data_IF_102644435404
#
_entry.id   IF_102644435404
#
_cell.length_a   1.000
_cell.length_b   1.000
_cell.length_c   1.000
_cell.angle_alpha   90.00
_cell.angle_beta   90.00
_cell.angle_gamma   90.00
#
_symmetry.space_group_name_H-M   'P 1'
#
loop_
_entity.id
_entity.type
_entity.pdbx_description
1 polymer ?
#
# COMPACT_ATOMS: atom_id res chain seq x y z
N UNK A 1 -8.50 -22.16 -2.63
CA UNK A 1 -8.68 -20.79 -1.95
C UNK A 1 -8.63 -21.66 -0.63
N UNK A 2 -9.09 -22.15 0.08
CA UNK A 2 -8.85 -22.52 1.53
C UNK A 2 -7.52 -22.86 1.78
N UNK A 3 -7.19 -23.99 1.28
CA UNK A 3 -6.21 -24.80 1.72
C UNK A 3 -4.69 -24.04 1.39
N UNK A 4 -4.75 -23.11 0.24
CA UNK A 4 -3.48 -21.76 0.14
C UNK A 4 -4.23 -20.73 1.28
N UNK A 5 -4.72 -20.82 2.37
CA UNK A 5 -4.62 -20.31 3.49
C UNK A 5 -3.36 -20.59 4.24
N UNK A 6 -3.34 -22.26 4.46
CA UNK A 6 -2.43 -22.64 5.20
C UNK A 6 -1.08 -22.30 4.90
N UNK A 7 -0.38 -21.71 3.42
CA UNK A 7 0.94 -21.39 3.41
C UNK A 7 0.94 -20.00 4.22
N UNK A 8 0.32 -18.66 4.22
CA UNK A 8 0.29 -17.28 4.80
C UNK A 8 0.74 -17.67 6.05
N UNK A 9 1.30 -17.84 6.90
CA UNK A 9 1.78 -18.15 7.77
C UNK A 9 3.24 -18.42 8.07
N UNK A 10 2.95 -19.56 6.67
CA UNK A 10 4.51 -19.64 6.77
C UNK A 10 5.67 -18.93 5.67
N UNK A 11 4.89 -18.25 5.16
CA UNK A 11 5.24 -16.93 4.44
C UNK A 11 5.73 -15.94 4.74
N UNK A 12 4.97 -15.62 5.98
CA UNK A 12 4.99 -14.57 6.95
C UNK A 12 5.73 -14.30 7.95
N UNK A 13 5.67 -16.05 7.85
CA UNK A 13 7.09 -16.46 9.35
C UNK A 13 8.49 -16.45 8.45
N UNK A 14 9.11 -17.26 7.46
CA UNK A 14 10.03 -17.49 6.65
C UNK A 14 10.28 -16.25 6.18
N UNK A 15 9.38 -15.10 5.47
CA UNK A 15 10.05 -13.82 5.53
C UNK A 15 10.39 -12.73 6.57
N UNK A 16 9.90 -12.75 7.43
CA UNK A 16 10.51 -12.23 8.75
C UNK A 16 11.57 -12.79 9.24
N UNK A 17 11.91 -14.03 9.17
CA UNK A 17 13.18 -14.78 9.55
C UNK A 17 14.45 -13.97 8.79
N UNK A 18 14.02 -14.33 7.20
CA UNK A 18 14.60 -14.60 6.15
C UNK A 18 15.39 -12.05 6.21
N UNK A 19 14.42 -11.81 6.29
CA UNK A 19 14.37 -10.52 5.90
C UNK A 19 15.50 -10.00 7.40
N UNK A 20 15.55 -10.48 8.85
CA UNK A 20 16.18 -10.91 9.73
C UNK A 20 17.12 -10.71 9.72
N UNK A 21 17.75 -11.79 8.75
CA UNK A 21 18.87 -12.74 9.13
C UNK A 21 19.91 -12.20 8.08
N UNK A 22 19.13 -11.26 7.18
CA UNK A 22 19.82 -10.29 5.91
C UNK A 22 19.96 -8.96 6.34
N UNK A 23 19.42 -8.57 7.86
CA UNK A 23 19.68 -7.13 7.93
C UNK A 23 18.84 -6.19 7.60
N UNK A 24 18.08 -6.45 6.46
CA UNK A 24 16.81 -5.83 6.27
C UNK A 24 15.51 -5.25 7.06
N UNK A 25 16.42 -3.91 8.03
CA UNK A 25 15.85 -3.69 8.90
C UNK A 25 15.69 -2.17 8.63
N UNK A 26 14.61 -1.99 9.37
CA UNK A 26 14.70 -0.24 9.78
C UNK A 26 14.06 0.16 11.36
N UNK A 27 14.34 1.44 11.36
CA UNK A 27 14.19 1.68 13.43
C UNK A 27 13.17 2.34 12.80
N UNK A 28 12.05 1.07 13.38
CA UNK A 28 10.49 1.93 13.64
C UNK A 28 10.58 3.38 14.18
N UNK A 29 9.48 4.03 14.49
CA UNK A 29 8.86 5.48 15.47
C UNK A 29 9.40 5.23 16.52
N UNK A 30 9.78 3.88 16.76
CA UNK A 30 10.01 3.62 18.89
C UNK A 30 11.38 3.31 18.71
N UNK A 31 12.41 3.62 17.57
CA UNK A 31 13.82 3.60 17.13
C UNK A 31 14.15 2.08 17.47
N UNK A 32 13.35 1.12 17.38
CA UNK A 32 13.43 -0.33 17.48
C UNK A 32 13.77 -0.66 15.89
N UNK A 33 14.75 -1.69 15.50
CA UNK A 33 14.74 -2.41 14.41
C UNK A 33 13.73 -3.58 13.83
N UNK A 34 13.21 -3.15 12.95
CA UNK A 34 11.98 -3.86 12.29
C UNK A 34 12.79 -4.24 10.89
N UNK A 35 12.27 -5.72 11.00
CA UNK A 35 12.27 -6.15 9.00
C UNK A 35 10.99 -6.15 8.69
N UNK A 36 11.11 -5.36 7.67
CA UNK A 36 9.98 -4.43 6.44
C UNK A 36 9.59 -5.78 5.61
N UNK A 37 9.29 -6.85 6.29
CA UNK A 37 9.23 -8.32 5.32
C UNK A 37 7.23 -8.39 5.28
N UNK A 38 6.60 -7.54 5.51
CA UNK A 38 5.03 -7.61 5.47
C UNK A 38 4.14 -7.09 3.96
N UNK A 39 4.99 -7.10 2.91
CA UNK A 39 4.68 -6.47 1.68
C UNK A 39 4.87 -7.42 1.35
N UNK A 40 5.73 -8.46 1.56
CA UNK A 40 5.96 -9.78 0.78
C UNK A 40 4.46 -10.71 0.98
N UNK A 41 3.91 -10.47 2.21
CA UNK A 41 2.70 -11.60 2.31
C UNK A 41 1.70 -10.97 1.94
N UNK A 42 1.52 -9.66 1.32
CA UNK A 42 0.73 -8.93 1.09
C UNK A 42 0.85 -9.29 -0.09
N UNK A 43 1.27 -9.30 -1.29
CA UNK A 43 2.43 -9.50 -2.89
C UNK A 43 2.05 -10.84 -2.79
N UNK A 44 2.38 -11.60 -1.97
CA UNK A 44 2.28 -13.03 -2.10
C UNK A 44 0.86 -13.81 -1.91
N UNK A 45 -0.03 -13.11 -1.17
CA UNK A 45 -1.50 -13.41 -1.26
C UNK A 45 -2.11 -12.58 -2.20
N UNK A 46 -1.89 -11.79 -3.03
CA UNK A 46 -2.42 -11.19 -4.20
C UNK A 46 -2.24 -12.03 -5.44
N UNK A 47 -0.57 -12.44 -5.36
CA UNK A 47 -0.39 -13.37 -6.46
C UNK A 47 -1.11 -14.87 -6.55
N UNK A 48 -1.65 -15.66 -5.14
CA UNK A 48 -2.33 -16.52 -5.27
C UNK A 48 -3.57 -16.12 -5.66
N UNK A 49 -4.33 -14.86 -5.60
CA UNK A 49 -5.41 -14.66 -6.14
C UNK A 49 -5.42 -14.25 -7.66
N UNK A 50 -4.59 -14.02 -7.87
CA UNK A 50 -4.35 -13.80 -9.44
C UNK A 50 -3.74 -15.37 -10.24
N UNK A 51 -3.47 -16.20 -9.34
CA UNK A 51 -2.78 -17.61 -10.19
C UNK A 51 -4.24 -18.81 -9.87
N UNK A 52 -5.19 -18.42 -8.90
CA UNK A 52 -6.44 -19.04 -8.83
C UNK A 52 -7.08 -17.90 -8.44
N UNK A 53 -8.15 -17.47 -9.60
CA UNK A 53 -9.00 -15.97 -9.70
C UNK A 53 -10.00 -16.22 -9.11
N UNK A 54 -10.87 -15.67 -8.00
CA UNK A 54 -11.93 -15.90 -7.13
C UNK A 54 -13.02 -15.53 -7.96
N UNK A 55 -12.81 -14.82 -8.91
CA UNK A 55 -13.96 -14.35 -10.55
C UNK A 55 -13.19 -14.05 -11.28
N UNK A 56 -13.94 -13.73 -12.41
CA UNK A 56 -13.75 -13.62 -13.89
C UNK A 56 -13.30 -11.93 -14.17
N UNK A 57 -12.77 -11.25 -12.89
CA UNK A 57 -12.35 -10.15 -12.75
C UNK A 57 -11.18 -9.61 -13.05
N UNK A 58 -11.20 -8.67 -13.58
CA UNK A 58 -9.84 -8.37 -14.50
C UNK A 58 -8.73 -7.76 -13.37
N UNK A 59 -9.40 -7.46 -11.71
CA UNK A 59 -8.07 -7.05 -11.18
C UNK A 59 -7.24 -8.21 -9.99
N UNK A 60 -7.86 -9.83 -10.89
CA UNK A 60 -6.87 -10.73 -10.29
C UNK A 60 -5.87 -11.00 -11.78
N UNK A 61 -5.84 -10.30 -12.78
CA UNK A 61 -5.08 -10.39 -13.76
C UNK A 61 -4.00 -10.55 -13.41
N UNK A 62 -3.03 -11.35 -14.62
CA UNK A 62 -1.40 -11.45 -14.59
C UNK A 62 -0.97 -9.81 -15.01
N UNK A 63 -1.78 -9.00 -15.40
CA UNK A 63 -1.23 -7.36 -15.52
C UNK A 63 -1.42 -6.60 -14.44
N UNK A 64 -2.18 -7.11 -13.51
CA UNK A 64 -2.39 -6.39 -12.12
C UNK A 64 -1.31 -7.09 -11.23
N UNK A 65 -1.19 -8.10 -11.71
CA UNK A 65 0.22 -8.99 -10.96
C UNK A 65 1.36 -8.03 -11.28
N UNK A 66 1.64 -8.11 -12.14
CA UNK A 66 2.69 -7.22 -13.03
C UNK A 66 2.62 -6.09 -12.40
N UNK A 67 1.56 -5.04 -12.30
CA UNK A 67 2.15 -3.95 -11.72
C UNK A 67 2.09 -3.81 -10.34
N UNK A 68 1.43 -4.70 -9.46
CA UNK A 68 1.89 -4.60 -8.06
C UNK A 68 2.96 -5.02 -7.67
N UNK A 69 3.67 -6.40 -8.21
CA UNK A 69 5.31 -6.66 -8.02
C UNK A 69 5.59 -4.98 -8.73
N UNK A 70 5.62 -4.99 -9.57
CA UNK A 70 6.87 -3.55 -9.96
C UNK A 70 6.61 -2.71 -9.01
N UNK A 71 5.63 -1.97 -8.68
CA UNK A 71 5.63 -1.28 -7.18
C UNK A 71 5.44 -1.49 -6.21
N UNK A 72 6.06 -2.89 -5.74
CA UNK A 72 6.50 -3.25 -4.77
C UNK A 72 7.70 -3.31 -4.77
N UNK A 73 8.29 -3.48 -5.90
CA UNK A 73 10.08 -3.80 -5.96
C UNK A 73 10.58 -2.60 -5.75
N UNK A 74 9.80 -0.75 -6.47
CA UNK A 74 10.03 0.14 -6.50
C UNK A 74 10.00 0.37 -4.70
N UNK A 75 8.96 0.39 -3.72
CA UNK A 75 9.40 0.17 -3.03
C UNK A 75 10.51 -0.30 -1.95
N UNK A 76 10.52 -1.80 -2.07
CA UNK A 76 11.72 -2.29 -1.65
C UNK A 76 12.94 -1.94 -1.94
N UNK A 77 13.11 -0.87 -3.51
CA UNK A 77 14.15 -0.60 -3.65
C UNK A 77 14.38 0.71 -2.46
N UNK A 78 13.36 1.33 -1.92
CA UNK A 78 13.44 3.07 -0.95
C UNK A 78 13.62 2.23 0.21
N UNK A 79 13.20 0.99 0.84
CA UNK A 79 13.62 0.45 2.14
C UNK A 79 14.74 0.35 2.32
N UNK A 80 15.52 -0.32 0.97
CA UNK A 80 16.82 -0.89 1.48
C UNK A 80 18.03 0.49 1.14
N UNK A 81 17.65 0.97 0.44
CA UNK A 81 18.59 2.11 -0.25
C UNK A 81 18.21 3.60 0.49
N UNK A 82 17.49 3.77 0.73
CA UNK A 82 16.58 5.47 1.05
C UNK A 82 16.95 6.39 2.27
N UNK A 83 18.12 5.84 2.77
CA UNK A 83 18.28 6.32 3.64
C UNK A 83 18.73 7.95 3.90
N UNK A 84 18.86 8.86 4.55
CA UNK A 84 18.84 10.27 4.65
C UNK A 84 18.69 10.97 3.67
N UNK A 85 17.63 10.83 2.90
CA UNK A 85 16.85 11.91 2.10
C UNK A 85 16.07 12.88 2.45
N UNK A 86 15.80 14.22 1.97
CA UNK A 86 15.04 15.19 2.04
C UNK A 86 13.54 14.68 2.28
N UNK A 87 12.59 14.56 3.44
CA UNK A 87 10.98 14.30 3.13
C UNK A 87 10.49 15.68 2.26
N UNK A 88 9.21 15.10 1.95
CA UNK A 88 8.66 15.36 0.50
C UNK A 88 8.60 15.74 -0.53
N UNK A 89 7.71 16.15 -1.46
CA UNK A 89 7.92 16.87 -2.88
C UNK A 89 8.34 17.65 -3.18
N UNK A 90 8.57 18.54 -1.90
CA UNK A 90 9.36 20.25 -2.46
C UNK A 90 11.14 19.56 -1.99
N UNK A 91 11.23 19.10 -0.87
CA UNK A 91 12.70 18.24 -0.60
C UNK A 91 13.35 17.86 -2.05
N UNK A 92 12.39 16.76 -2.34
CA UNK A 92 13.23 16.09 -3.26
C UNK A 92 13.40 16.82 -4.93
N UNK A 93 12.04 17.92 -5.16
CA UNK A 93 12.62 18.62 -5.90
C UNK A 93 13.44 19.71 -5.79
N UNK A 94 13.69 20.08 -4.55
CA UNK A 94 14.89 21.00 -4.68
C UNK A 94 16.27 20.28 -4.60
N UNK A 95 16.07 18.61 -4.35
CA UNK A 95 17.62 18.31 -4.20
C UNK A 95 18.22 17.90 -5.55
N UNK A 96 16.82 17.68 -6.58
CA UNK A 96 17.50 16.96 -7.86
C UNK A 96 17.89 18.63 -8.83
N UNK A 97 16.89 19.62 -8.41
CA UNK A 97 17.31 20.99 -9.00
C UNK A 97 18.31 21.71 -8.26
N UNK A 98 19.01 21.84 -7.00
CA UNK A 98 19.71 22.20 -6.78
C UNK A 98 20.94 21.31 -6.45
N UNK A 99 20.61 19.80 -5.39
CA UNK A 99 21.73 19.42 -5.77
C UNK A 99 22.37 18.39 -6.63
N UNK A 100 21.58 18.39 -7.45
CA UNK A 100 21.74 17.59 -8.89
C UNK A 100 21.48 15.73 -8.09
N UNK A 101 21.04 15.60 -7.24
CA UNK A 101 21.03 14.39 -6.30
C UNK A 101 19.94 13.47 -7.05
N UNK A 102 19.86 12.13 -7.63
CA UNK A 102 18.38 11.63 -7.69
C UNK A 102 18.47 10.36 -6.87
N UNK A 103 17.54 10.64 -6.06
CA UNK A 103 16.69 10.50 -4.74
C UNK A 103 16.42 8.77 -5.28
N UNK A 104 15.82 8.06 -4.21
CA UNK A 104 14.96 6.82 -4.59
C UNK A 104 13.83 6.97 -4.43
N UNK A 105 13.39 8.03 -3.77
CA UNK A 105 11.98 8.92 -3.64
C UNK A 105 11.42 9.25 -4.89
N UNK A 106 12.45 10.22 -5.84
CA UNK A 106 12.03 10.66 -7.05
C UNK A 106 12.05 9.29 -8.30
N UNK A 107 13.23 8.29 -7.76
CA UNK A 107 12.84 7.08 -9.06
C UNK A 107 11.39 6.19 -8.62
N UNK A 108 11.00 6.15 -7.56
CA UNK A 108 9.90 5.60 -6.86
C UNK A 108 8.87 6.12 -7.82
N UNK A 109 8.58 7.77 -7.50
CA UNK A 109 7.44 8.37 -7.91
C UNK A 109 7.22 8.28 -9.20
N UNK A 110 9.02 8.48 -10.30
CA UNK A 110 8.46 8.78 -11.48
C UNK A 110 8.52 7.21 -11.98
N UNK A 111 8.96 6.27 -11.50
CA UNK A 111 8.64 5.03 -11.56
C UNK A 111 7.26 4.66 -11.65
N UNK A 112 6.32 4.86 -10.31
CA UNK A 112 4.99 4.78 -9.89
C UNK A 112 4.37 5.17 -11.45
N UNK A 113 4.87 6.56 -11.81
CA UNK A 113 4.01 6.71 -12.87
C UNK A 113 4.26 6.56 -14.11
N UNK A 114 5.45 6.09 -14.36
CA UNK A 114 5.39 5.32 -15.59
C UNK A 114 4.73 4.24 -15.84
N UNK A 115 4.96 3.09 -14.71
CA UNK A 115 3.92 1.98 -14.32
C UNK A 115 2.57 2.17 -14.25
N UNK A 116 1.66 2.98 -14.17
CA UNK A 116 0.89 3.64 -13.86
C UNK A 116 0.20 4.17 -15.43
N UNK A 117 1.02 4.61 -16.04
CA UNK A 117 0.79 4.73 -17.68
C UNK A 117 0.64 3.47 -18.63
N UNK A 118 1.53 2.65 -18.00
CA UNK A 118 1.96 1.72 -18.53
C UNK A 118 0.72 0.78 -18.91
N UNK A 119 0.50 0.97 -17.43
CA UNK A 119 -0.74 -0.63 -16.96
C UNK A 119 -2.12 0.26 -17.44
N UNK A 120 -2.70 1.78 -17.69
CA UNK A 120 -3.50 2.14 -18.27
C UNK A 120 -4.02 1.61 -19.62
N UNK A 121 -2.76 2.30 -20.23
CA UNK A 121 -2.71 1.83 -21.64
C UNK A 121 -2.85 0.62 -21.85
N UNK A 122 -2.61 -0.02 -21.44
CA UNK A 122 -2.64 -1.79 -21.09
C UNK A 122 -4.18 -2.48 -21.04
N UNK A 123 -4.33 -2.08 -19.92
CA UNK A 123 -6.42 -2.10 -19.62
C UNK A 123 -6.83 -1.59 -20.26
N UNK A 124 -6.48 -0.96 -22.06
CA UNK A 124 -7.43 -0.19 -22.48
C UNK A 124 -9.02 0.15 -22.02
N UNK A 125 -9.09 1.09 -21.24
CA UNK A 125 -10.31 1.59 -20.69
C UNK A 125 -11.02 2.25 -21.69
N UNK A 126 -12.64 2.45 -21.82
CA UNK A 126 -13.71 2.32 -22.53
C UNK A 126 -13.86 3.53 -22.86
N UNK A 127 -13.35 4.59 -21.93
CA UNK A 127 -13.26 5.69 -22.89
C UNK A 127 -11.93 6.81 -21.71
N UNK A 128 -11.66 7.72 -22.88
CA UNK A 128 -10.79 8.89 -22.11
C UNK A 128 -10.83 9.51 -20.72
N UNK A 129 -11.47 9.59 -20.19
CA UNK A 129 -12.68 9.90 -18.62
C UNK A 129 -11.44 8.58 -17.68
N UNK A 130 -12.49 7.56 -18.01
CA UNK A 130 -12.16 6.24 -17.52
C UNK A 130 -10.40 6.24 -17.31
N UNK A 131 -9.53 6.21 -18.75
CA UNK A 131 -8.04 6.62 -18.52
C UNK A 131 -7.68 7.49 -17.67
N UNK A 132 -8.36 8.67 -17.61
CA UNK A 132 -7.66 9.44 -16.70
C UNK A 132 -8.00 8.93 -15.31
N UNK A 133 -8.99 8.74 -15.11
CA UNK A 133 -9.42 8.54 -13.33
C UNK A 133 -8.60 7.36 -12.95
N UNK A 134 -8.42 6.20 -13.78
CA UNK A 134 -7.27 5.14 -13.54
C UNK A 134 -6.25 5.54 -13.06
N UNK A 135 -5.60 6.25 -13.82
CA UNK A 135 -4.25 6.78 -14.24
C UNK A 135 -4.16 7.47 -12.53
N UNK A 136 -4.94 8.50 -12.32
CA UNK A 136 -4.30 9.22 -11.03
C UNK A 136 -4.85 8.29 -10.24
N UNK A 137 -5.00 7.17 -10.16
CA UNK A 137 -5.84 6.74 -8.86
C UNK A 137 -4.64 5.33 -8.65
N UNK A 138 -3.85 5.09 -9.77
CA UNK A 138 -3.32 4.02 -9.71
C UNK A 138 -1.77 4.62 -9.35
N UNK A 139 -1.68 6.21 -9.11
CA UNK A 139 -0.36 6.91 -8.69
C UNK A 139 -0.60 7.69 -7.49
N UNK A 140 -2.05 7.87 -7.05
CA UNK A 140 -2.37 8.54 -5.71
C UNK A 140 -2.54 7.20 -4.94
N UNK A 141 -2.86 6.56 -4.64
CA UNK A 141 -3.29 5.91 -4.08
C UNK A 141 -1.91 4.82 -3.49
N UNK A 142 -1.22 4.17 -4.09
CA UNK A 142 0.39 3.57 -3.63
C UNK A 142 0.81 5.01 -2.92
N UNK A 143 0.76 5.97 -2.88
CA UNK A 143 1.74 7.34 -2.93
C UNK A 143 1.04 7.64 -1.43
N UNK A 144 -0.13 7.76 -1.39
CA UNK A 144 -0.87 8.38 -0.13
C UNK A 144 -0.82 6.91 1.06
N UNK A 145 -0.93 5.52 0.56
CA UNK A 145 -0.58 4.83 1.88
C UNK A 145 0.70 4.77 1.99
N UNK A 146 1.91 5.21 1.05
CA UNK A 146 2.85 5.79 1.48
C UNK A 146 3.26 6.60 2.81
N UNK A 147 2.50 7.69 2.53
CA UNK A 147 2.29 8.74 3.74
C UNK A 147 1.56 8.03 4.75
N UNK A 148 0.67 7.18 4.56
CA UNK A 148 0.50 7.32 5.92
C UNK A 148 0.94 6.21 6.85
N UNK A 149 2.16 5.48 6.28
CA UNK A 149 2.95 4.14 6.73
C UNK A 149 3.79 4.69 7.93
N UNK A 150 3.37 5.68 8.72
CA UNK A 150 4.32 6.05 9.53
C UNK A 150 4.16 5.85 11.00
N UNK A 151 3.27 4.59 11.46
CA UNK A 151 3.07 4.24 12.39
C UNK A 151 2.06 3.08 12.31
N UNK A 152 2.09 1.89 13.20
CA UNK A 152 1.69 0.78 12.95
C UNK A 152 0.19 0.38 12.68
N UNK A 153 -0.14 -0.20 11.89
CA UNK A 153 -1.66 -0.68 11.47
C UNK A 153 -2.40 0.45 10.48
N UNK A 154 -1.53 2.02 10.65
CA UNK A 154 -2.43 2.95 10.00
C UNK A 154 -2.95 2.37 8.34
N UNK A 155 -1.93 2.10 7.35
CA UNK A 155 -2.20 1.77 6.06
C UNK A 155 -3.25 0.76 6.36
N UNK A 156 -3.46 -0.15 6.97
CA UNK A 156 -4.18 -1.02 7.13
C UNK A 156 -6.04 -0.69 7.53
N UNK A 157 -5.54 0.32 8.72
CA UNK A 157 -7.10 0.74 8.92
C UNK A 157 -7.65 1.56 7.97
N UNK A 158 -6.72 2.27 7.04
CA UNK A 158 -7.41 2.85 5.93
C UNK A 158 -7.76 2.05 4.45
N UNK A 159 -7.54 0.89 4.60
CA UNK A 159 -6.93 -0.07 3.51
C UNK A 159 -8.71 -1.02 3.82
N UNK A 160 -9.01 -0.74 4.88
CA UNK A 160 -10.14 -1.33 5.45
C UNK A 160 -11.26 -0.75 5.50
N UNK A 161 -10.96 0.60 5.39
CA UNK A 161 -12.13 1.61 5.09
C UNK A 161 -12.43 1.57 4.18
N UNK A 162 -11.56 2.00 2.87
CA UNK A 162 -11.58 1.54 1.35
C UNK A 162 -12.53 0.63 1.06
N UNK A 163 -12.01 -0.49 1.42
CA UNK A 163 -12.51 -1.64 0.98
C UNK A 163 -13.88 -2.33 1.59
N UNK A 164 -14.23 -1.61 2.60
CA UNK A 164 -15.68 -1.93 3.90
C UNK A 164 -16.52 -0.59 2.22
N UNK A 165 -15.84 0.41 1.97
CA UNK A 165 -16.57 1.60 1.27
C UNK A 165 -16.79 0.63 -0.48
N UNK A 166 -16.10 0.25 -1.04
CA UNK A 166 -16.35 -0.47 -2.05
C UNK A 166 -17.38 -1.78 -1.93
N UNK A 167 -17.23 -2.65 -0.34
CA UNK A 167 -18.24 -3.42 -0.52
C UNK A 167 -19.33 -2.96 -0.34
N UNK A 168 -19.78 -1.94 -0.11
CA UNK A 168 -20.97 -1.04 0.09
C UNK A 168 -21.73 -1.03 -1.05
N UNK A 169 -21.12 -0.92 -2.46
CA UNK A 169 -21.55 -0.95 -4.01
C UNK A 169 -21.43 -2.17 -4.67
N UNK A 170 -20.99 -3.35 -3.89
CA UNK A 170 -20.66 -4.35 -4.88
C UNK A 170 -21.40 -5.86 -4.47
N UNK A 171 -21.32 -7.29 -4.77
CA UNK A 171 -21.56 -7.80 -3.98
C UNK A 171 -20.43 -8.24 -3.58
N UNK A 172 -20.77 -9.23 -2.64
CA UNK A 172 -19.91 -9.77 -1.17
C UNK A 172 -18.99 -10.77 -2.23
N UNK A 173 -17.43 -10.46 -1.55
CA UNK A 173 -17.09 -12.19 -2.53
C UNK A 173 -17.46 -13.71 -1.68
N UNK A 174 -17.08 -14.31 -2.15
CA UNK A 174 -17.13 -15.88 -1.79
C UNK A 174 -16.47 -16.20 -0.64
N UNK A 175 -17.44 -16.85 0.23
CA UNK A 175 -16.71 -17.43 1.46
C UNK A 175 -15.40 -17.16 1.98
N UNK A 176 -14.54 -17.97 1.01
CA UNK A 176 -13.47 -18.43 0.97
C UNK A 176 -12.46 -17.32 0.61
N UNK A 177 -12.98 -16.55 -0.76
CA UNK A 177 -12.10 -15.10 -1.44
C UNK A 177 -11.98 -14.17 0.42
N UNK A 178 -13.05 -13.88 1.35
CA UNK A 178 -13.18 -13.26 2.54
C UNK A 178 -12.67 -13.72 3.38
N UNK A 179 -11.92 -14.96 3.99
CA UNK A 179 -11.35 -15.87 4.45
C UNK A 179 -10.39 -15.72 4.13
N UNK A 180 -10.08 -15.78 2.91
CA UNK A 180 -8.43 -15.38 2.60
C UNK A 180 -7.87 -14.04 3.00
N UNK A 181 -8.28 -12.96 2.40
CA UNK A 181 -8.29 -12.01 2.64
C UNK A 181 -7.94 -11.28 4.01
N UNK A 182 -9.53 -12.03 5.15
CA UNK A 182 -9.10 -11.36 6.60
C UNK A 182 -8.03 -12.56 6.68
N UNK A 183 -7.45 -13.81 6.68
CA UNK A 183 -5.99 -13.95 7.20
C UNK A 183 -4.90 -13.43 6.49
N UNK A 184 -4.89 -12.71 5.76
CA UNK A 184 -4.06 -12.07 5.09
C UNK A 184 -3.62 -10.62 5.92
N UNK A 185 -4.84 -10.07 6.55
CA UNK A 185 -5.20 -8.91 6.97
C UNK A 185 -4.64 -9.22 8.60
N UNK A 186 -5.62 -10.44 9.22
CA UNK A 186 -5.32 -10.71 10.74
C UNK A 186 -3.38 -11.27 10.96
N UNK A 187 -2.89 -11.65 10.30
CA UNK A 187 -1.52 -12.14 10.04
C UNK A 187 -0.62 -10.77 10.48
N UNK A 188 -1.12 -9.44 9.06
CA UNK A 188 -0.17 -8.52 9.25
C UNK A 188 -0.41 -7.80 10.14
N UNK A 189 -1.61 -7.56 10.83
CA UNK A 189 -2.46 -6.71 12.14
C UNK A 189 -1.57 -7.38 13.08
N UNK A 190 -1.78 -8.55 13.79
CA UNK A 190 -0.60 -8.70 14.45
C UNK A 190 0.54 -9.14 14.25
N UNK A 191 1.54 -9.33 13.31
CA UNK A 191 2.71 -8.75 13.66
C UNK A 191 3.37 -7.54 13.38
N UNK A 192 2.44 -6.89 12.66
CA UNK A 192 2.81 -5.25 12.51
C UNK A 192 2.50 -4.82 14.22
N UNK A 193 1.35 -5.19 14.69
CA UNK A 193 1.08 -4.46 16.18
C UNK A 193 1.30 -4.87 17.60
N UNK A 194 2.26 -6.42 17.20
CA UNK A 194 3.12 -6.91 18.15
C UNK A 194 4.40 -5.76 17.49
N UNK A 195 4.79 -5.66 16.61
CA UNK A 195 5.76 -4.98 16.75
C UNK A 195 7.04 -6.01 15.82
N UNK A 196 7.00 -7.04 15.74
CA UNK A 196 7.60 -8.53 14.88
C UNK A 196 8.22 -8.35 13.73
N UNK A 197 7.34 -7.41 12.64
CA UNK A 197 8.09 -7.20 11.68
C UNK A 197 6.80 -5.83 11.18
N UNK A 198 7.64 -4.66 9.82
CA UNK A 198 6.74 -3.58 9.62
C UNK A 198 6.07 -3.95 8.06
N UNK A 199 5.41 -3.15 8.18
CA UNK A 199 4.43 -3.18 6.19
C UNK A 199 6.19 -2.84 5.31
N UNK A 200 6.57 -1.38 5.80
CA UNK A 200 7.24 -0.75 4.99
C UNK A 200 7.02 -0.61 3.92
N UNK A 201 7.21 0.81 2.58
CA UNK A 201 7.51 1.12 1.92
C UNK A 201 6.81 0.70 0.76
N UNK A 202 7.90 -0.85 0.57
CA UNK A 202 6.85 -1.88 -0.40
C UNK A 202 5.58 -2.31 -0.35
N UNK A 203 5.54 -2.27 1.48
CA UNK A 203 4.17 -2.71 1.41
C UNK A 203 2.91 -1.66 1.59
N UNK A 204 3.02 -0.83 1.99
CA UNK A 204 1.97 0.25 1.98
C UNK A 204 2.01 0.82 0.59
N UNK A 205 3.19 0.76 -0.72
CA UNK A 205 2.71 1.25 -1.99
C UNK A 205 1.95 0.00 -2.69
N UNK A 206 2.65 -0.96 -2.37
CA UNK A 206 1.65 -2.47 -3.01
C UNK A 206 0.24 -2.35 -2.41
N UNK A 207 0.31 -2.44 -1.46
CA UNK A 207 -1.67 -1.81 -0.44
C UNK A 207 -2.57 -0.90 -1.35
N UNK A 208 -1.82 -0.09 -1.67
CA UNK A 208 -2.35 0.98 -2.69
C UNK A 208 -2.32 0.83 -3.79
N UNK A 209 -1.74 0.25 -4.15
CA UNK A 209 -1.63 -0.62 -5.70
C UNK A 209 -2.92 -1.34 -6.30
N UNK A 210 -3.00 -2.55 -5.26
CA UNK A 210 -4.34 -2.97 -5.09
C UNK A 210 -5.38 -2.62 -4.55
N UNK A 211 -5.72 -1.84 -3.93
CA UNK A 211 -6.55 -0.95 -3.65
C UNK A 211 -7.43 0.01 -5.43
N UNK A 212 -5.88 0.83 -5.93
CA UNK A 212 -6.52 1.48 -7.07
C UNK A 212 -6.69 0.11 -7.99
N UNK A 213 -6.47 -0.70 -8.82
CA UNK A 213 -6.93 -1.68 -9.44
C UNK A 213 -7.96 -1.93 -9.09
N UNK A 214 -8.59 -2.49 -7.75
CA UNK A 214 -9.60 -3.07 -7.39
C UNK A 214 -10.72 -1.03 -7.74
N UNK A 215 -10.61 -0.14 -7.16
CA UNK A 215 -11.42 0.36 -7.92
C UNK A 215 -11.47 1.15 -9.27
N UNK A 216 -10.55 0.94 -9.90
CA UNK A 216 -10.63 1.07 -10.95
C UNK A 216 -11.16 0.05 -11.66
N UNK A 217 -11.41 -1.21 -11.63
CA UNK A 217 -11.99 -1.95 -12.84
C UNK A 217 -13.24 -2.21 -11.85
N UNK A 218 -13.74 -1.97 -10.37
CA UNK A 218 -14.72 -2.85 -9.90
C UNK A 218 -15.43 -1.58 -9.44
N UNK A 219 -15.34 -0.44 -9.45
CA UNK A 219 -15.78 0.95 -8.89
C UNK A 219 -16.23 1.87 -10.11
N UNK A 220 -17.38 2.57 -9.85
CA UNK A 220 -18.26 3.30 -10.75
C UNK A 220 -17.59 4.50 -11.38
N UNK A 221 -17.38 5.45 -12.15
CA UNK A 221 -16.65 6.54 -13.08
C UNK A 221 -16.97 7.40 -11.64
N UNK A 222 -18.17 8.05 -10.77
CA UNK A 222 -18.26 8.68 -10.20
C UNK A 222 -17.64 8.31 -8.88
N UNK A 223 -17.18 7.36 -8.19
CA UNK A 223 -16.78 7.11 -7.47
C UNK A 223 -14.96 6.97 -7.46
N UNK A 224 -14.57 6.98 -8.54
CA UNK A 224 -13.29 6.81 -9.00
C UNK A 224 -13.16 8.32 -9.16
N UNK A 225 -13.48 9.12 -9.83
CA UNK A 225 -13.62 10.73 -9.75
C UNK A 225 -13.27 11.27 -8.26
N UNK A 226 -14.59 11.08 -7.70
CA UNK A 226 -14.61 11.30 -6.40
C UNK A 226 -13.58 11.23 -5.13
N UNK A 227 -13.19 9.92 -5.36
CA UNK A 227 -11.42 9.02 -4.67
C UNK A 227 -10.71 9.73 -5.40
N UNK A 228 -10.39 9.83 -6.75
CA UNK A 228 -9.40 11.08 -6.75
C UNK A 228 -9.05 12.24 -6.52
N UNK A 229 -10.32 12.87 -6.49
CA UNK A 229 -10.20 14.47 -6.03
C UNK A 229 -10.01 14.52 -4.43
N UNK A 230 -10.51 13.58 -3.40
CA UNK A 230 -10.20 13.53 -2.33
C UNK A 230 -8.86 13.11 -1.82
N UNK A 231 -8.20 12.06 -2.75
CA UNK A 231 -6.61 11.89 -2.65
C UNK A 231 -5.70 12.62 -3.25
N UNK A 232 -6.43 13.33 -4.15
CA UNK A 232 -5.28 14.87 -4.61
C UNK A 232 -5.39 15.58 -3.45
N UNK A 233 -6.23 16.02 -2.93
CA UNK A 233 -6.58 16.97 -2.02
C UNK A 233 -5.52 16.65 -0.55
N UNK A 234 -5.77 15.63 -0.33
CA UNK A 234 -4.85 14.53 0.88
C UNK A 234 -3.31 14.60 0.65
N UNK A 235 -2.86 15.08 -0.94
CA UNK A 235 -1.69 15.32 -1.41
C UNK A 235 -1.46 16.15 -0.83
N UNK A 236 -2.03 17.19 -1.77
CA UNK A 236 -1.73 18.82 -0.84
C UNK A 236 -1.44 19.44 0.26
N UNK A 237 -2.39 18.75 1.28
CA UNK A 237 -2.53 18.79 2.44
C UNK A 237 -1.19 18.09 3.31
N UNK A 238 -0.83 17.07 2.78
CA UNK A 238 0.75 16.59 3.02
C UNK A 238 1.32 17.08 2.89
N UNK A 239 1.84 18.58 2.15
CA UNK A 239 2.94 19.10 2.06
C UNK A 239 2.69 20.00 3.15
N UNK A 240 1.73 21.03 3.62
CA UNK A 240 1.45 21.42 4.59
C UNK A 240 1.57 21.03 6.11
N UNK A 241 0.98 19.71 6.30
CA UNK A 241 0.39 19.47 7.70
C UNK A 241 0.96 17.95 7.41
N UNK A 242 1.84 17.84 8.98
CA UNK A 242 2.18 16.88 9.23
C UNK A 242 0.82 16.08 9.86
N UNK A 243 0.48 14.97 8.72
CA UNK A 243 -0.98 14.01 9.61
C UNK A 243 -0.90 13.30 10.92
N UNK A 244 0.76 12.87 11.09
CA UNK A 244 0.98 12.17 12.53
C UNK A 244 0.42 13.37 13.61
N UNK A 245 1.23 14.50 13.86
CA UNK A 245 0.46 15.40 14.40
C UNK A 245 -0.70 15.97 14.73
N UNK A 246 -1.49 16.17 13.45
CA UNK A 246 -2.78 16.21 13.58
C UNK A 246 -3.74 15.45 14.19
N UNK A 247 -3.55 13.98 13.62
CA UNK A 247 -3.93 13.04 14.71
C UNK A 247 -3.58 12.65 15.89
N UNK A 248 -2.39 13.17 16.33
CA UNK A 248 -2.01 13.00 17.53
C UNK A 248 -2.66 14.39 18.04
N UNK A 249 -3.28 15.04 18.06
CA UNK A 249 -4.22 16.72 19.07
C UNK A 249 -5.38 16.49 19.06
N UNK A 250 -5.75 15.25 18.72
CA UNK A 250 -7.74 14.83 18.54
C UNK A 250 -7.77 13.64 19.25
N UNK A 251 -8.54 13.59 20.99
CA UNK A 251 -8.76 13.07 20.96
C UNK A 251 -9.41 11.56 20.48
N UNK A 252 -10.36 11.46 19.86
CA UNK A 252 -11.01 10.00 18.55
C UNK A 252 -9.81 9.80 17.85
N UNK A 253 -9.54 10.46 17.05
CA UNK A 253 -8.25 9.91 15.96
C UNK A 253 -7.07 9.59 16.56
N UNK A 254 -6.27 10.19 17.98
CA UNK A 254 -5.57 9.30 18.71
C UNK A 254 -5.60 8.15 18.96
N UNK A 255 -7.22 7.79 19.62
CA UNK A 255 -7.85 6.72 19.84
C UNK A 255 -7.60 5.69 18.94
N UNK A 256 -8.43 5.53 17.93
CA UNK A 256 -8.29 5.17 16.77
C UNK A 256 -7.03 5.19 16.26
N UNK A 257 -5.74 5.42 16.23
CA UNK A 257 -4.88 5.37 15.69
C UNK A 257 -4.08 3.99 17.07
N UNK A 258 -4.03 4.53 18.33
CA UNK A 258 -3.69 3.60 19.15
C UNK A 258 -4.70 1.84 18.85
N UNK A 259 -5.82 1.81 18.50
CA UNK A 259 -6.55 0.49 18.40
C UNK A 259 -5.58 -0.82 17.02
N UNK A 260 -5.08 -1.95 18.06
CA UNK A 260 -4.18 -3.21 17.30
C UNK A 260 -3.02 -2.88 17.65
N UNK A 261 -2.74 -1.79 18.35
CA UNK A 261 -1.09 -1.68 18.82
C UNK A 261 -1.15 -1.65 20.28
N UNK A 262 -0.12 -3.00 20.60
CA UNK A 262 0.40 -2.77 22.02
C UNK A 262 0.70 -1.89 22.86
N UNK A 263 0.16 -1.64 23.59
CA UNK A 263 0.46 -0.52 24.56
C UNK A 263 1.33 -1.49 25.60
N UNK A 264 2.65 -0.54 25.73
CA UNK A 264 3.90 -0.76 26.45
C UNK A 264 3.38 -1.02 27.84
N UNK A 265 3.41 -1.94 28.78
CA UNK A 265 3.28 -2.19 30.38
C UNK A 265 4.42 -1.60 31.09
#
# INVERSE_FOLDING_TARGET
MILLMLTLPIIAFTSMCAFYEARWTVPNYEKRELPYSLGVVVVYGFAVMCAFPPSDSFVFSYLSLGYVLSIWVMGFIDDRYGKSEPKGIRGHVHALIKDRRWTTGLMKAVGTILLAGLYTFLSQPQSAMRSISMFFLLCLLPHIMNLFDTRPLRVWKLSLLVAAAILLFMPLPSFSSLLYGLTIFYLVYVLEGERKAMLGDNGATATGAILAIWLTHEGTMELQWFSATILFMLLLSAERVSFSEWIAKRRFWRWMDGLGVVKKT
#
